data_IF_081837832746
#
_entry.id   IF_081837832746
#
_cell.length_a   1.000
_cell.length_b   1.000
_cell.length_c   1.000
_cell.angle_alpha   90.00
_cell.angle_beta   90.00
_cell.angle_gamma   90.00
#
_symmetry.space_group_name_H-M   'P 1'
#
loop_
_entity.id
_entity.type
_entity.pdbx_description
1 polymer ?
#
# COMPACT_ATOMS: atom_id res chain seq x y z
N UNK A 1 -24.30 27.87 -17.85
CA UNK A 1 -24.80 26.42 -16.62
C UNK A 1 -23.97 26.26 -16.18
N UNK A 2 -22.58 26.29 -16.91
CA UNK A 2 -21.52 25.48 -15.92
C UNK A 2 -21.01 26.60 -15.08
N UNK A 3 -21.02 27.61 -15.16
CA UNK A 3 -20.46 28.86 -14.37
C UNK A 3 -21.62 29.32 -13.08
N UNK A 4 -23.07 28.87 -13.28
CA UNK A 4 -23.79 29.07 -12.46
C UNK A 4 -23.50 27.68 -11.26
N UNK A 5 -23.21 26.63 -11.77
CA UNK A 5 -23.15 25.31 -10.88
C UNK A 5 -21.45 25.37 -10.36
N UNK A 6 -20.69 25.87 -10.84
CA UNK A 6 -19.22 26.41 -10.31
C UNK A 6 -19.44 27.43 -8.97
N UNK A 7 -20.66 28.42 -9.51
CA UNK A 7 -21.14 29.02 -8.52
C UNK A 7 -21.32 28.65 -6.89
N UNK A 8 -22.54 28.03 -7.19
CA UNK A 8 -23.48 26.86 -6.13
C UNK A 8 -22.55 26.08 -5.28
N UNK A 9 -21.16 25.22 -6.01
CA UNK A 9 -20.79 24.81 -5.65
C UNK A 9 -19.35 25.64 -4.39
N UNK A 10 -19.17 26.74 -5.00
CA UNK A 10 -17.97 27.61 -4.25
C UNK A 10 -18.97 27.61 -2.94
N UNK A 11 -20.34 28.16 -2.96
CA UNK A 11 -20.91 28.49 -1.89
C UNK A 11 -21.11 27.12 -0.85
N UNK A 12 -21.23 26.15 -1.25
CA UNK A 12 -21.01 24.79 -0.99
C UNK A 12 -19.93 24.71 0.24
N UNK A 13 -19.07 25.09 -0.44
CA UNK A 13 -17.57 24.83 0.14
C UNK A 13 -17.14 25.59 0.81
N UNK A 14 -17.57 26.51 1.06
CA UNK A 14 -18.04 27.79 2.31
C UNK A 14 -18.96 27.63 3.14
N UNK A 15 -19.87 26.95 3.00
CA UNK A 15 -20.52 26.00 4.38
C UNK A 15 -20.11 24.94 4.79
N UNK A 16 -19.51 24.19 3.91
CA UNK A 16 -18.33 22.87 5.00
C UNK A 16 -17.09 23.60 5.90
N UNK A 17 -16.49 24.47 5.49
CA UNK A 17 -15.73 24.86 6.25
C UNK A 17 -16.13 25.24 7.72
N UNK A 18 -17.20 26.00 7.57
CA UNK A 18 -17.54 26.60 8.95
C UNK A 18 -18.10 24.94 9.78
N UNK A 19 -18.01 23.46 9.46
CA UNK A 19 -18.55 22.63 10.03
C UNK A 19 -17.70 21.56 10.56
N UNK A 20 -15.86 21.91 10.10
CA UNK A 20 -15.31 21.36 10.53
C UNK A 20 -14.29 21.64 11.61
N UNK A 21 -14.79 22.82 12.06
CA UNK A 21 -14.13 23.80 13.79
C UNK A 21 -14.64 23.67 14.27
N UNK A 22 -16.29 22.77 14.69
CA UNK A 22 -16.68 22.17 15.72
C UNK A 22 -16.30 20.50 16.48
N UNK A 23 -15.58 20.65 17.28
CA UNK A 23 -14.92 19.53 17.64
C UNK A 23 -15.91 18.18 18.15
N UNK A 24 -15.39 16.86 17.81
CA UNK A 24 -15.67 15.72 18.57
C UNK A 24 -14.53 15.00 19.58
N UNK A 25 -15.41 15.24 20.57
CA UNK A 25 -14.60 14.92 21.82
C UNK A 25 -13.74 13.64 21.79
N UNK A 26 -13.14 13.20 22.75
CA UNK A 26 -12.06 12.09 23.28
C UNK A 26 -13.31 11.09 24.08
N UNK A 27 -12.34 9.48 24.68
CA UNK A 27 -13.30 8.70 24.83
C UNK A 27 -13.92 7.31 24.54
N UNK A 28 -13.63 6.13 24.60
CA UNK A 28 -12.86 5.56 24.98
C UNK A 28 -11.91 4.39 24.19
N UNK A 29 -10.53 3.64 24.83
CA UNK A 29 -10.27 2.50 24.29
C UNK A 29 -9.97 1.53 25.54
N UNK A 30 -10.50 0.42 25.10
CA UNK A 30 -10.26 -1.53 25.75
C UNK A 30 -9.16 -1.92 25.64
N UNK A 31 -8.17 -1.47 25.82
CA UNK A 31 -6.26 -2.10 25.92
C UNK A 31 -6.19 -2.07 26.79
N UNK A 32 -6.65 -2.49 27.99
CA UNK A 32 -6.34 -3.12 29.35
C UNK A 32 -6.81 -4.11 29.69
N UNK A 33 -6.58 -5.76 29.39
CA UNK A 33 -7.23 -6.75 30.05
C UNK A 33 -6.40 -7.76 29.20
N UNK A 34 -5.06 -7.69 29.04
CA UNK A 34 -4.57 -9.44 27.68
C UNK A 34 -2.94 -9.51 28.72
N UNK A 35 -3.03 -9.40 30.16
CA UNK A 35 -1.36 -9.15 30.66
C UNK A 35 -1.31 -10.19 31.70
N UNK A 36 -2.66 -10.91 32.19
CA UNK A 36 -2.78 -11.82 33.41
C UNK A 36 -2.80 -13.61 33.22
N UNK A 37 -2.76 -13.61 31.88
CA UNK A 37 -3.13 -15.77 32.47
C UNK A 37 -1.90 -16.42 31.31
N UNK A 38 -0.77 -16.28 31.00
CA UNK A 38 0.34 -17.18 30.80
C UNK A 38 1.26 -16.88 31.72
N UNK A 39 1.30 -17.62 32.53
CA UNK A 39 2.30 -17.70 33.86
C UNK A 39 2.22 -18.69 34.18
N UNK A 40 2.75 -20.22 34.22
CA UNK A 40 2.76 -21.45 35.27
C UNK A 40 2.02 -22.55 34.69
N UNK A 41 2.73 -23.31 33.65
CA UNK A 41 3.19 -24.97 34.13
C UNK A 41 3.74 -25.62 33.57
N UNK A 42 4.79 -25.91 33.42
CA UNK A 42 5.99 -27.06 32.71
C UNK A 42 6.70 -27.41 34.17
N UNK A 43 6.48 -28.69 34.95
CA UNK A 43 6.99 -29.26 35.61
C UNK A 43 7.54 -30.29 34.91
N UNK A 44 8.92 -30.69 35.18
CA UNK A 44 9.42 -32.00 35.20
C UNK A 44 9.18 -33.26 34.94
N UNK A 45 9.24 -33.70 34.41
CA UNK A 45 9.14 -35.52 34.16
C UNK A 45 10.74 -35.68 33.86
N UNK A 46 11.67 -35.92 34.74
CA UNK A 46 13.02 -36.60 34.33
C UNK A 46 13.13 -37.89 34.28
N UNK A 47 13.83 -38.50 33.27
CA UNK A 47 13.80 -39.54 32.76
C UNK A 47 15.77 -39.91 32.44
N UNK A 48 16.32 -40.76 33.50
CA UNK A 48 17.79 -40.94 33.17
C UNK A 48 18.14 -41.79 31.89
N UNK A 49 18.40 -40.99 30.85
CA UNK A 49 18.91 -41.41 29.60
C UNK A 49 20.25 -40.17 29.46
N UNK A 50 21.48 -40.66 29.24
CA UNK A 50 22.58 -39.28 28.64
C UNK A 50 22.10 -38.56 27.72
N UNK A 51 21.86 -37.44 27.91
CA UNK A 51 21.46 -36.55 26.18
C UNK A 51 22.35 -36.31 25.27
N UNK A 52 22.21 -36.51 24.22
CA UNK A 52 23.35 -36.45 23.48
C UNK A 52 23.21 -34.85 23.42
N UNK A 53 23.04 -33.96 24.00
CA UNK A 53 23.07 -32.51 24.38
C UNK A 53 24.40 -32.30 25.15
N UNK A 54 24.18 -33.29 26.36
CA UNK A 54 25.76 -33.15 27.56
C UNK A 54 26.73 -33.49 26.48
N UNK A 55 26.98 -34.04 25.92
CA UNK A 55 28.27 -34.59 25.35
C UNK A 55 28.62 -33.41 23.87
N UNK A 56 27.52 -32.43 23.26
CA UNK A 56 27.92 -31.10 22.82
C UNK A 56 28.26 -30.62 23.73
N UNK A 57 28.15 -30.21 24.84
CA UNK A 57 28.22 -29.07 25.37
C UNK A 57 29.79 -29.14 25.91
N UNK A 58 30.40 -30.10 26.12
CA UNK A 58 31.41 -31.14 26.89
C UNK A 58 32.30 -30.48 25.81
N UNK A 59 31.82 -31.17 24.30
CA UNK A 59 32.91 -30.74 23.21
C UNK A 59 32.81 -29.19 22.74
N UNK A 60 31.95 -28.34 23.02
CA UNK A 60 31.81 -26.85 22.70
C UNK A 60 32.89 -26.49 23.99
N UNK A 61 32.47 -26.84 25.26
CA UNK A 61 33.43 -26.44 26.39
C UNK A 61 34.73 -26.87 25.59
N UNK A 62 35.40 -27.87 25.36
CA UNK A 62 36.80 -28.41 25.25
C UNK A 62 37.13 -27.61 23.95
N UNK A 63 36.70 -27.34 23.05
CA UNK A 63 36.82 -26.09 22.21
C UNK A 63 37.12 -24.98 21.90
N UNK A 64 36.39 -24.07 23.45
CA UNK A 64 36.49 -22.70 23.72
C UNK A 64 37.68 -23.40 24.50
N UNK A 65 37.94 -23.92 25.52
CA UNK A 65 39.25 -23.77 25.86
C UNK A 65 40.52 -24.29 25.54
N UNK A 66 40.84 -24.16 23.99
CA UNK A 66 41.62 -24.86 23.78
C UNK A 66 42.43 -23.01 23.25
N UNK A 67 44.21 -23.08 23.42
CA UNK A 67 44.61 -21.94 23.35
C UNK A 67 44.51 -21.41 21.77
N UNK A 68 44.84 -22.36 21.10
CA UNK A 68 44.37 -21.75 19.49
C UNK A 68 43.48 -21.46 19.20
N UNK A 69 42.12 -21.69 19.54
CA UNK A 69 40.98 -20.98 19.92
C UNK A 69 40.17 -19.36 20.47
N UNK A 70 41.46 -19.37 21.14
CA UNK A 70 41.40 -18.04 21.69
C UNK A 70 42.71 -17.14 20.54
N UNK A 71 43.23 -17.58 20.16
CA UNK A 71 43.98 -17.10 19.19
C UNK A 71 43.83 -16.63 17.76
N UNK A 72 42.97 -17.59 17.43
CA UNK A 72 42.00 -17.40 15.93
C UNK A 72 41.19 -16.73 16.28
N UNK A 73 40.72 -16.68 17.37
CA UNK A 73 39.54 -15.44 17.66
C UNK A 73 39.97 -13.74 17.95
N UNK A 74 41.06 -14.07 18.78
CA UNK A 74 41.53 -13.00 18.59
C UNK A 74 42.37 -12.38 17.25
N UNK A 75 43.17 -13.04 16.69
CA UNK A 75 43.14 -12.99 15.03
C UNK A 75 41.91 -12.21 14.06
N UNK A 76 41.01 -13.05 14.57
CA UNK A 76 39.39 -12.68 13.78
C UNK A 76 39.39 -11.64 14.43
N UNK A 77 39.25 -11.40 15.86
CA UNK A 77 38.46 -9.90 16.19
C UNK A 77 39.42 -8.88 16.01
N UNK A 78 40.84 -9.25 15.39
CA UNK A 78 41.87 -8.10 15.10
C UNK A 78 41.80 -7.57 13.39
N UNK A 79 41.69 -8.89 12.18
CA UNK A 79 41.40 -8.57 11.52
C UNK A 79 39.74 -8.09 11.35
N UNK A 80 38.98 -8.62 11.98
CA UNK A 80 37.72 -7.77 11.35
C UNK A 80 37.18 -6.54 12.71
N UNK A 81 37.92 -5.68 12.62
CA UNK A 81 37.84 -4.24 13.01
C UNK A 81 36.95 -3.81 11.56
N UNK A 82 35.95 -4.40 12.30
CA UNK A 82 34.49 -3.53 11.17
C UNK A 82 34.27 -1.96 11.66
N UNK A 83 35.40 -1.07 10.75
CA UNK A 83 35.93 -0.21 10.60
C UNK A 83 33.86 1.07 9.74
N UNK A 84 33.80 1.91 11.01
CA UNK A 84 32.28 1.90 10.25
C UNK A 84 32.25 3.00 9.28
N UNK A 85 32.14 2.75 8.72
CA UNK A 85 32.31 3.63 7.25
C UNK A 85 30.79 4.35 7.20
N UNK A 86 30.47 5.10 7.56
CA UNK A 86 28.83 5.80 7.27
C UNK A 86 28.81 6.22 6.18
N UNK A 87 28.12 5.63 4.52
CA UNK A 87 27.83 6.08 3.37
C UNK A 87 27.72 6.98 3.46
N UNK A 88 27.90 8.27 2.31
CA UNK A 88 27.78 9.35 2.05
C UNK A 88 26.06 9.94 1.73
N UNK A 89 25.67 10.27 2.89
CA UNK A 89 24.13 10.44 2.73
C UNK A 89 23.25 11.03 1.11
N UNK A 90 22.56 10.33 0.49
CA UNK A 90 21.86 10.83 -0.14
C UNK A 90 21.31 11.99 -0.47
N UNK A 91 21.22 12.45 -1.57
CA UNK A 91 21.01 14.22 -2.13
C UNK A 91 20.15 14.06 -2.53
N UNK A 92 18.66 14.57 -2.03
CA UNK A 92 17.50 14.55 -2.61
C UNK A 92 17.02 15.84 -2.84
N UNK A 93 15.77 15.74 -3.73
CA UNK A 93 14.94 17.26 -3.71
C UNK A 93 14.28 17.64 -2.58
N UNK A 94 14.03 16.43 -1.67
CA UNK A 94 13.09 16.85 -0.11
C UNK A 94 13.36 15.42 0.31
N UNK A 95 13.47 15.69 1.66
CA UNK A 95 13.61 14.73 2.66
C UNK A 95 12.52 14.50 3.95
N UNK A 96 12.20 13.40 4.18
CA UNK A 96 10.92 13.11 5.24
C UNK A 96 11.00 13.95 6.37
N UNK A 97 12.21 13.86 6.89
CA UNK A 97 12.66 14.96 8.17
C UNK A 97 12.29 16.08 8.08
N UNK A 98 13.27 17.09 6.96
CA UNK A 98 12.70 18.64 6.87
C UNK A 98 11.05 18.28 6.91
N UNK A 99 10.08 17.52 5.80
CA UNK A 99 9.00 17.88 5.76
C UNK A 99 7.84 17.88 7.02
N UNK A 100 8.36 16.75 7.87
CA UNK A 100 8.04 16.81 9.03
C UNK A 100 8.35 18.08 9.64
N UNK A 101 9.35 18.36 9.74
CA UNK A 101 10.19 19.85 11.08
C UNK A 101 9.35 20.71 10.28
N UNK A 102 9.24 21.02 9.10
CA UNK A 102 9.03 22.42 8.34
C UNK A 102 7.43 22.60 8.39
N UNK A 103 7.46 21.19 7.42
CA UNK A 103 5.82 21.36 7.32
C UNK A 103 4.64 20.94 8.30
N UNK A 104 4.79 19.82 8.97
CA UNK A 104 4.30 19.23 9.87
C UNK A 104 4.03 19.59 11.32
N UNK A 105 5.23 19.86 11.44
CA UNK A 105 5.55 19.91 13.32
C UNK A 105 5.26 21.97 13.10
N UNK A 106 5.79 22.41 12.23
CA UNK A 106 6.04 24.20 12.38
C UNK A 106 4.28 24.54 11.32
N UNK A 107 3.69 24.00 10.96
CA UNK A 107 2.69 24.46 9.89
C UNK A 107 2.69 25.12 8.55
N UNK A 108 4.29 25.26 8.09
CA UNK A 108 4.96 25.77 7.33
C UNK A 108 4.58 25.51 6.32
N UNK A 109 4.00 26.38 4.98
CA UNK A 109 3.39 25.45 3.31
C UNK A 109 4.89 25.49 2.89
N UNK A 110 4.88 24.09 2.25
CA UNK A 110 5.88 24.32 1.32
C UNK A 110 6.45 25.20 -0.01
N UNK A 111 7.70 25.63 -0.32
CA UNK A 111 8.20 26.71 -1.43
C UNK A 111 7.40 26.53 -2.23
N UNK A 112 6.54 27.75 -2.55
CA UNK A 112 5.21 27.80 -4.31
C UNK A 112 6.26 27.11 -5.36
N UNK A 113 5.93 25.91 -5.77
CA UNK A 113 6.47 25.71 -7.42
C UNK A 113 5.77 26.78 -8.59
N UNK A 114 6.58 27.62 -8.97
CA UNK A 114 6.28 28.42 -9.92
C UNK A 114 5.00 27.92 -11.24
N UNK A 115 3.77 27.92 -11.03
CA UNK A 115 3.33 27.31 -12.56
C UNK A 115 3.91 26.98 -13.28
N UNK A 116 3.42 25.28 -14.13
CA UNK A 116 4.01 25.05 -15.36
C UNK A 116 3.35 26.09 -16.63
N UNK A 117 4.18 27.03 -16.81
CA UNK A 117 4.03 28.04 -18.04
C UNK A 117 3.44 27.11 -19.41
N UNK A 118 3.55 25.72 -19.29
CA UNK A 118 3.35 24.93 -20.86
C UNK A 118 2.01 24.21 -20.49
N UNK A 119 1.37 24.38 -21.04
CA UNK A 119 0.03 24.25 -21.54
C UNK A 119 0.27 22.50 -22.00
N UNK A 120 0.02 21.67 -21.91
CA UNK A 120 0.13 20.19 -22.19
C UNK A 120 -1.45 20.03 -23.02
N UNK A 121 -0.73 19.89 -24.20
CA UNK A 121 -1.69 19.87 -25.16
C UNK A 121 -2.54 17.97 -25.69
N UNK A 122 -1.71 17.26 -25.12
CA UNK A 122 -2.18 15.70 -25.04
C UNK A 122 -3.61 15.90 -24.17
N UNK A 123 -4.46 14.91 -24.49
CA UNK A 123 -5.37 14.84 -23.53
C UNK A 123 -5.41 14.17 -22.06
N UNK A 124 -6.19 14.23 -21.31
CA UNK A 124 -5.89 13.21 -20.07
C UNK A 124 -6.02 12.13 -20.43
N UNK A 125 -5.25 10.92 -20.10
CA UNK A 125 -5.65 9.36 -19.70
C UNK A 125 -5.87 8.62 -18.52
N UNK A 126 -6.74 8.26 -18.42
CA UNK A 126 -6.80 7.74 -17.20
C UNK A 126 -7.40 6.11 -17.00
N UNK A 127 -6.85 5.33 -16.04
CA UNK A 127 -7.00 4.22 -15.93
C UNK A 127 -7.60 3.62 -14.86
N UNK A 128 -8.53 3.32 -15.05
CA UNK A 128 -9.82 2.88 -13.86
C UNK A 128 -8.66 1.41 -13.83
N UNK A 129 -8.45 1.12 -12.56
CA UNK A 129 -8.01 -0.06 -12.33
C UNK A 129 -9.05 -1.10 -10.81
N UNK A 130 -9.35 -1.24 -11.13
CA UNK A 130 -10.66 -2.13 -10.79
C UNK A 130 -10.03 -3.50 -9.29
N UNK A 131 -10.14 -3.68 -8.31
CA UNK A 131 -9.41 -4.59 -7.46
C UNK A 131 -10.31 -4.52 -6.12
N UNK A 132 -10.07 -5.72 -5.21
CA UNK A 132 -10.51 -6.03 -4.26
C UNK A 132 -9.36 -5.79 -2.83
N UNK A 133 -9.34 -5.39 -1.91
CA UNK A 133 -8.61 -5.68 -0.97
C UNK A 133 -9.20 -6.98 0.30
N UNK A 134 -8.14 -7.75 1.03
CA UNK A 134 -9.03 -8.66 1.33
C UNK A 134 -7.96 -8.93 2.42
N UNK A 135 -7.97 -8.89 3.59
CA UNK A 135 -7.65 -9.14 4.85
C UNK A 135 -7.59 -10.87 4.68
N UNK A 136 -6.06 -11.23 5.31
CA UNK A 136 -5.82 -12.60 5.50
C UNK A 136 -6.16 -12.68 6.76
N UNK A 137 -6.47 -12.11 7.57
CA UNK A 137 -6.87 -12.11 9.63
C UNK A 137 -7.39 -10.57 9.59
N UNK A 138 -8.54 -10.16 9.98
CA UNK A 138 -8.63 -8.92 10.87
C UNK A 138 -10.03 -9.08 11.65
N UNK A 139 -11.27 -8.75 11.48
CA UNK A 139 -12.62 -8.81 11.95
C UNK A 139 -12.49 -10.82 12.27
N UNK A 140 -12.61 -11.12 10.92
CA UNK A 140 -12.80 -12.57 11.01
C UNK A 140 -11.36 -12.96 10.66
N UNK A 141 -11.33 -14.65 10.65
CA UNK A 141 -9.90 -15.37 10.83
C UNK A 141 -10.15 -15.82 8.73
N UNK A 142 -8.67 -16.14 8.43
CA UNK A 142 -8.56 -16.36 7.08
C UNK A 142 -9.29 -17.36 6.68
N UNK A 143 -9.55 -18.12 7.35
CA UNK A 143 -10.47 -19.52 6.90
C UNK A 143 -12.03 -19.13 6.76
N UNK A 144 -12.24 -17.55 7.52
CA UNK A 144 -13.63 -17.58 7.24
C UNK A 144 -13.81 -16.63 6.59
N UNK A 145 -12.88 -15.62 5.90
CA UNK A 145 -12.98 -14.66 4.81
C UNK A 145 -12.97 -15.81 3.15
N UNK A 146 -11.98 -17.10 3.55
CA UNK A 146 -11.96 -17.77 2.05
C UNK A 146 -13.08 -18.01 1.13
N UNK A 147 -14.05 -18.10 2.45
CA UNK A 147 -15.69 -18.29 1.63
C UNK A 147 -15.86 -17.17 0.79
N UNK A 148 -15.90 -16.10 0.89
CA UNK A 148 -16.23 -14.55 0.55
C UNK A 148 -15.16 -14.27 -0.81
N UNK A 149 -13.47 -14.59 -0.11
CA UNK A 149 -12.43 -15.00 -1.76
C UNK A 149 -12.64 -15.02 -2.17
N UNK A 150 -13.09 -16.88 -2.29
CA UNK A 150 -13.19 -17.84 -2.93
C UNK A 150 -14.05 -17.45 -4.56
N UNK A 151 -15.49 -16.91 -3.83
CA UNK A 151 -16.35 -16.34 -4.19
C UNK A 151 -16.14 -15.08 -5.40
N UNK A 152 -15.34 -14.14 -4.88
CA UNK A 152 -15.15 -12.95 -5.80
C UNK A 152 -14.10 -13.57 -6.72
N UNK A 153 -13.16 -15.00 -6.66
CA UNK A 153 -11.88 -15.14 -7.14
C UNK A 153 -13.18 -16.08 -8.54
N UNK A 154 -14.19 -16.94 -8.64
CA UNK A 154 -14.98 -17.80 -9.17
C UNK A 154 -15.89 -16.44 -9.87
N UNK A 155 -16.13 -16.00 -9.52
CA UNK A 155 -16.87 -14.64 -10.56
C UNK A 155 -15.80 -13.55 -11.27
N UNK A 156 -14.67 -13.51 -10.94
CA UNK A 156 -13.65 -13.05 -11.91
C UNK A 156 -13.26 -13.61 -12.57
N UNK A 157 -13.43 -15.10 -12.42
CA UNK A 157 -13.04 -16.19 -13.93
C UNK A 157 -14.06 -16.25 -14.43
N UNK A 158 -15.55 -16.16 -14.29
CA UNK A 158 -16.60 -16.27 -15.27
C UNK A 158 -16.35 -14.72 -16.18
N UNK A 159 -16.54 -13.42 -15.10
CA UNK A 159 -16.41 -12.55 -15.97
C UNK A 159 -15.44 -12.05 -16.85
N UNK A 160 -14.46 -12.54 -16.56
CA UNK A 160 -13.65 -11.89 -17.48
C UNK A 160 -12.76 -12.82 -18.76
N UNK A 161 -13.65 -13.73 -18.76
CA UNK A 161 -14.39 -14.29 -20.14
C UNK A 161 -15.03 -14.25 -21.09
N UNK A 162 -16.08 -13.43 -20.62
CA UNK A 162 -16.76 -12.48 -21.62
C UNK A 162 -16.62 -11.25 -21.81
N UNK A 163 -15.96 -10.78 -20.67
CA UNK A 163 -15.37 -9.56 -21.04
C UNK A 163 -13.90 -9.17 -21.26
N UNK A 164 -13.51 -8.92 -22.29
CA UNK A 164 -12.21 -8.88 -22.92
C UNK A 164 -11.53 -7.61 -22.29
N UNK A 165 -11.74 -6.85 -22.44
CA UNK A 165 -11.42 -5.17 -21.96
C UNK A 165 -11.33 -4.69 -20.53
N UNK A 166 -12.03 -5.82 -19.49
CA UNK A 166 -12.25 -5.99 -18.60
C UNK A 166 -10.68 -6.09 -17.89
N UNK A 167 -10.31 -5.14 -16.55
CA UNK A 167 -8.97 -5.61 -15.95
C UNK A 167 -9.38 -5.82 -14.73
N UNK A 168 -8.42 -6.24 -14.00
CA UNK A 168 -8.66 -6.85 -12.33
C UNK A 168 -7.13 -6.72 -11.72
N UNK A 169 -6.73 -6.49 -10.89
CA UNK A 169 -5.79 -6.60 -9.92
C UNK A 169 -6.08 -7.44 -8.76
N UNK A 170 -4.69 -7.95 -8.22
CA UNK A 170 -5.15 -8.91 -7.43
C UNK A 170 -3.65 -8.70 -6.39
N UNK A 171 -3.71 -8.97 -4.76
CA UNK A 171 -2.65 -8.42 -4.12
C UNK A 171 -1.97 -9.74 -3.14
N UNK A 172 -3.17 -10.23 -2.51
CA UNK A 172 -2.82 -11.00 -1.23
C UNK A 172 -2.56 -12.66 -2.39
N UNK A 173 -1.56 -13.37 -2.08
CA UNK A 173 -1.11 -14.04 -3.11
C UNK A 173 -1.68 -15.25 -1.90
N UNK A 174 -2.02 -15.39 -0.62
CA UNK A 174 -2.52 -15.90 0.22
C UNK A 174 -3.52 -16.72 0.24
N UNK A 175 -4.87 -16.13 -0.33
CA UNK A 175 -5.87 -16.53 -0.72
C UNK A 175 -6.27 -17.15 -2.04
N UNK A 176 -5.28 -16.14 -3.36
CA UNK A 176 -4.83 -16.52 -4.42
C UNK A 176 -4.49 -18.04 -4.43
N UNK A 177 -2.92 -18.43 -3.79
CA UNK A 177 -3.09 -20.03 -3.68
C UNK A 177 -4.06 -20.73 -3.45
N UNK A 178 -4.54 -20.60 -2.19
CA UNK A 178 -5.75 -21.36 -1.60
C UNK A 178 -6.35 -21.92 -3.16
N UNK A 179 -7.72 -20.96 -3.10
CA UNK A 179 -8.29 -20.98 -4.21
C UNK A 179 -7.57 -21.76 -5.65
N UNK A 180 -6.63 -21.71 -6.31
CA UNK A 180 -6.24 -22.33 -7.37
C UNK A 180 -5.84 -23.76 -6.87
N UNK A 181 -5.46 -24.20 -5.73
CA UNK A 181 -4.92 -25.17 -5.45
C UNK A 181 -7.04 -26.05 -5.45
N UNK A 182 -8.29 -25.61 -5.80
CA UNK A 182 -9.24 -25.61 -6.27
C UNK A 182 -9.32 -25.83 -7.18
N UNK A 183 -9.25 -25.72 -7.91
CA UNK A 183 -9.18 -25.73 -9.62
C UNK A 183 -8.66 -26.50 -10.73
N UNK A 184 -9.24 -27.03 -11.48
CA UNK A 184 -9.41 -28.08 -12.60
C UNK A 184 -8.20 -27.46 -13.95
N UNK A 185 -7.55 -28.12 -14.70
CA UNK A 185 -6.75 -27.35 -15.73
C UNK A 185 -7.39 -26.40 -16.39
N UNK A 186 -8.24 -27.05 -16.94
CA UNK A 186 -9.29 -25.43 -17.74
C UNK A 186 -9.32 -24.40 -17.07
N UNK A 187 -9.58 -24.45 -15.82
CA UNK A 187 -9.91 -22.95 -14.96
C UNK A 187 -8.24 -22.19 -14.79
N UNK A 188 -7.33 -23.15 -14.48
CA UNK A 188 -5.98 -22.59 -14.44
C UNK A 188 -5.53 -22.12 -15.98
N UNK A 189 -5.72 -23.01 -17.04
CA UNK A 189 -5.11 -22.34 -18.45
C UNK A 189 -5.72 -21.08 -18.42
N UNK A 190 -7.24 -20.75 -18.01
CA UNK A 190 -8.08 -19.49 -18.36
C UNK A 190 -7.55 -18.53 -17.40
N UNK A 191 -7.09 -18.65 -16.49
CA UNK A 191 -6.71 -18.09 -15.16
C UNK A 191 -4.95 -17.24 -15.92
N UNK A 192 -4.58 -18.40 -16.31
CA UNK A 192 -2.76 -18.30 -17.03
C UNK A 192 -3.33 -17.01 -17.90
N UNK A 193 -4.09 -17.90 -19.03
CA UNK A 193 -4.64 -16.46 -20.06
C UNK A 193 -4.73 -14.89 -20.17
N UNK A 194 -5.51 -14.80 -18.65
CA UNK A 194 -5.86 -13.50 -18.07
C UNK A 194 -4.94 -12.80 -17.53
N UNK A 195 -3.88 -13.64 -16.73
CA UNK A 195 -2.37 -13.13 -16.26
C UNK A 195 -1.60 -12.45 -17.52
N UNK A 196 -1.45 -13.35 -18.73
CA UNK A 196 -0.62 -13.38 -20.08
C UNK A 196 -1.50 -11.96 -20.46
N UNK A 197 -2.63 -12.09 -21.04
CA UNK A 197 -3.43 -10.78 -21.95
C UNK A 197 -3.22 -9.92 -21.02
N UNK A 198 -3.16 -9.95 -19.78
CA UNK A 198 -2.82 -8.69 -19.12
C UNK A 198 -4.44 -8.05 -18.38
N UNK A 199 -5.81 -9.07 -18.77
CA UNK A 199 -6.98 -8.46 -17.92
C UNK A 199 -7.00 -9.02 -16.43
N UNK A 200 -5.90 -9.58 -15.51
CA UNK A 200 -5.69 -10.29 -14.04
C UNK A 200 -3.94 -9.98 -13.92
N UNK A 201 -3.95 -8.53 -13.30
CA UNK A 201 -2.84 -8.46 -12.79
C UNK A 201 -2.45 -8.82 -11.18
N UNK A 202 -1.10 -9.57 -11.05
CA UNK A 202 -0.78 -9.89 -9.89
C UNK A 202 -0.40 -8.85 -9.24
N UNK A 203 -0.19 -8.10 -8.51
CA UNK A 203 0.54 -6.97 -7.76
C UNK A 203 0.70 -7.34 -6.47
N UNK A 204 1.90 -6.30 -6.14
CA UNK A 204 2.65 -6.25 -5.07
C UNK A 204 3.73 -8.04 -5.02
N UNK A 205 2.70 -8.96 -5.39
CA UNK A 205 4.01 -10.48 -5.48
C UNK A 205 3.87 -10.88 -3.99
N UNK A 206 3.98 -10.08 -3.21
CA UNK A 206 4.01 -10.62 -1.70
C UNK A 206 2.73 -11.76 -1.53
N UNK A 207 3.08 -12.99 -0.45
CA UNK A 207 2.47 -13.69 0.18
C UNK A 207 1.08 -12.96 0.96
N UNK A 208 1.29 -11.99 1.53
CA UNK A 208 0.83 -10.86 2.19
C UNK A 208 0.85 -9.36 2.28
N UNK A 209 0.12 -8.58 1.96
CA UNK A 209 0.49 -6.98 2.47
C UNK A 209 0.88 -6.88 3.63
N UNK A 210 2.15 -7.12 3.76
CA UNK A 210 2.76 -6.90 5.08
C UNK A 210 2.70 -5.89 5.98
N UNK A 211 2.19 -5.66 7.14
CA UNK A 211 2.97 -4.25 7.97
C UNK A 211 4.45 -3.89 7.77
N UNK A 212 4.34 -2.63 7.77
CA UNK A 212 6.03 -2.39 7.60
C UNK A 212 6.49 -1.70 8.74
N UNK A 213 5.60 -1.84 10.00
CA UNK A 213 6.93 -0.97 11.18
C UNK A 213 6.91 -1.82 12.00
N UNK A 214 6.60 -3.31 12.29
CA UNK A 214 6.74 -4.02 12.99
C UNK A 214 7.67 -5.61 12.48
N UNK A 215 7.50 -6.13 11.33
CA UNK A 215 8.22 -7.48 10.53
C UNK A 215 9.62 -6.81 10.97
N UNK A 216 10.27 -7.82 11.61
CA UNK A 216 11.94 -8.32 11.06
C UNK A 216 12.13 -8.73 9.86
N UNK A 217 13.20 -7.66 8.96
CA UNK A 217 13.37 -8.20 7.73
C UNK A 217 13.03 -9.54 7.13
N UNK A 218 13.50 -10.43 7.86
CA UNK A 218 13.81 -11.64 7.06
C UNK A 218 12.35 -12.15 6.90
N UNK A 219 11.75 -12.31 8.17
CA UNK A 219 10.15 -12.62 7.83
C UNK A 219 9.23 -11.73 6.55
N UNK A 220 10.07 -10.49 6.24
CA UNK A 220 9.43 -9.45 5.04
C UNK A 220 9.92 -10.18 3.96
N UNK A 221 11.42 -10.77 3.96
CA UNK A 221 12.28 -11.58 2.79
C UNK A 221 11.25 -13.03 2.37
N UNK A 222 10.89 -13.52 3.10
CA UNK A 222 10.21 -15.20 3.43
C UNK A 222 9.04 -14.42 2.71
N UNK A 223 7.90 -13.59 3.32
CA UNK A 223 6.84 -13.06 2.62
C UNK A 223 6.66 -12.82 0.81
N UNK A 224 7.89 -11.87 0.48
CA UNK A 224 8.23 -11.82 -0.57
C UNK A 224 8.11 -12.83 -1.50
N UNK A 225 9.39 -13.81 -1.25
CA UNK A 225 10.23 -15.27 -1.48
C UNK A 225 8.71 -16.45 -2.04
N UNK A 226 8.23 -16.07 -0.99
CA UNK A 226 6.70 -17.02 -1.40
C UNK A 226 5.84 -16.68 -2.13
N UNK A 227 5.21 -15.25 -2.00
CA UNK A 227 4.49 -14.83 -3.27
C UNK A 227 5.02 -14.86 -4.60
N UNK A 228 6.31 -14.44 -4.86
CA UNK A 228 6.61 -14.44 -6.04
C UNK A 228 7.43 -15.51 -6.36
N UNK A 229 7.32 -16.83 -5.98
CA UNK A 229 7.60 -18.09 -6.21
C UNK A 229 6.23 -18.42 -6.65
N UNK A 230 4.97 -18.70 -6.34
CA UNK A 230 4.19 -18.41 -6.81
C UNK A 230 3.78 -18.48 -8.00
N UNK A 231 3.50 -16.92 -8.13
CA UNK A 231 2.99 -16.64 -8.94
C UNK A 231 3.98 -16.52 -10.27
N UNK A 232 5.37 -16.98 -10.32
CA UNK A 232 6.30 -17.68 -11.04
C UNK A 232 6.32 -18.99 -11.68
N UNK A 233 6.06 -20.19 -10.72
CA UNK A 233 5.86 -21.20 -11.20
C UNK A 233 4.55 -21.18 -11.76
N UNK A 234 3.46 -21.23 -11.30
CA UNK A 234 1.94 -21.10 -11.37
C UNK A 234 1.65 -20.31 -12.45
N UNK A 235 1.77 -19.15 -13.05
CA UNK A 235 0.99 -18.46 -13.68
C UNK A 235 2.25 -17.63 -14.79
N UNK A 236 3.46 -18.13 -14.73
CA UNK A 236 4.39 -17.54 -15.49
C UNK A 236 5.13 -16.09 -15.62
N UNK A 237 4.56 -15.70 -14.78
CA UNK A 237 4.16 -14.23 -14.65
C UNK A 237 5.42 -13.48 -13.83
N UNK A 238 5.33 -12.33 -13.64
CA UNK A 238 6.10 -11.62 -12.37
C UNK A 238 5.86 -10.20 -12.14
N UNK A 239 5.69 -10.31 -10.56
CA UNK A 239 4.70 -8.84 -10.10
C UNK A 239 5.90 -7.52 -10.87
N UNK A 240 5.56 -6.66 -11.15
CA UNK A 240 5.79 -5.32 -11.55
C UNK A 240 6.15 -3.93 -10.45
N UNK A 241 4.66 -4.23 -9.85
CA UNK A 241 4.54 -2.94 -8.97
C UNK A 241 4.04 -3.49 -7.59
N UNK A 242 4.69 -2.72 -6.39
CA UNK A 242 4.23 -2.81 -4.80
C UNK A 242 3.17 -2.55 -4.46
N UNK A 243 1.99 -3.00 -4.07
CA UNK A 243 0.77 -2.31 -4.18
C UNK A 243 0.59 -2.55 -3.10
N UNK A 244 0.91 -1.19 -1.80
CA UNK A 244 0.55 -1.49 -0.17
C UNK A 244 -0.46 -0.32 -0.01
N UNK A 245 -1.60 -0.54 0.15
CA UNK A 245 -2.60 0.58 0.36
C UNK A 245 -3.44 0.78 2.21
N UNK A 246 -2.84 -0.46 2.46
CA UNK A 246 -3.18 -0.43 4.19
C UNK A 246 -2.22 -1.11 5.10
N UNK A 247 -0.95 -0.77 5.06
CA UNK A 247 -0.40 -0.86 5.96
C UNK A 247 -0.03 0.38 6.61
N UNK A 248 0.16 0.76 7.85
CA UNK A 248 -0.33 1.89 8.94
C UNK A 248 1.00 2.98 9.19
N UNK A 249 1.50 3.44 7.75
CA UNK A 249 2.87 3.99 7.73
C UNK A 249 3.67 3.72 7.33
N UNK A 250 4.65 3.99 6.65
CA UNK A 250 5.62 3.11 5.34
C UNK A 250 7.22 3.00 6.20
N UNK A 251 7.71 2.16 5.63
CA UNK A 251 9.26 2.06 6.42
C UNK A 251 9.99 2.11 4.62
N UNK A 252 11.63 2.60 4.73
CA UNK A 252 11.98 2.37 3.31
C UNK A 252 12.66 0.77 3.19
N UNK A 253 12.35 0.13 4.13
CA UNK A 253 12.82 -1.27 4.05
C UNK A 253 12.01 -2.24 3.00
N UNK A 254 10.68 -2.05 3.49
CA UNK A 254 10.06 -3.03 2.18
C UNK A 254 10.26 -2.77 0.84
N UNK A 255 10.06 -1.12 0.49
CA UNK A 255 10.48 -1.08 -0.98
C UNK A 255 11.97 -1.40 -0.85
N UNK A 256 13.30 -0.85 -0.54
CA UNK A 256 14.04 -1.62 -0.51
C UNK A 256 14.31 -3.10 -0.62
N UNK A 257 13.75 -4.16 -0.05
CA UNK A 257 14.11 -5.13 -0.30
C UNK A 257 13.47 -5.70 -1.69
N UNK A 258 12.26 -5.04 -1.68
CA UNK A 258 11.46 -5.68 -3.98
C UNK A 258 12.51 -5.15 -4.26
N UNK A 259 13.33 -4.01 -4.62
CA UNK A 259 14.14 -3.68 -5.46
C UNK A 259 15.47 -4.69 -6.00
N UNK A 260 15.52 -5.32 -4.83
CA UNK A 260 16.61 -6.63 -5.12
C UNK A 260 15.75 -7.91 -5.92
N UNK A 261 14.54 -7.99 -6.21
CA UNK A 261 13.47 -8.69 -6.87
C UNK A 261 13.46 -8.18 -8.32
N UNK A 262 13.85 -7.16 -8.54
CA UNK A 262 13.73 -6.33 -10.24
C UNK A 262 12.28 -5.43 -9.97
N UNK A 263 11.69 -5.23 -8.68
CA UNK A 263 10.23 -4.32 -8.76
C UNK A 263 10.77 -2.92 -8.38
N UNK A 264 11.10 -2.03 -9.20
CA UNK A 264 11.21 -0.51 -8.98
C UNK A 264 9.37 0.49 -8.96
N UNK A 265 8.63 -0.39 -8.91
CA UNK A 265 6.99 0.71 -9.00
C UNK A 265 6.40 0.27 -7.60
N UNK A 266 5.93 1.31 -6.82
CA UNK A 266 5.26 1.10 -5.71
C UNK A 266 4.04 2.12 -5.75
N UNK A 267 3.13 1.77 -5.24
CA UNK A 267 1.72 2.56 -4.90
C UNK A 267 1.07 2.46 -3.09
N UNK A 268 1.49 3.59 -2.44
CA UNK A 268 1.33 3.34 -1.02
C UNK A 268 -0.21 4.73 -0.50
N UNK A 269 -0.43 4.32 0.04
CA UNK A 269 -1.86 5.25 0.85
C UNK A 269 -1.49 5.88 2.33
N UNK A 270 -1.51 4.81 3.37
CA UNK A 270 -1.56 5.28 4.57
C UNK A 270 -0.50 6.50 5.16
N UNK A 271 -0.18 7.35 4.56
CA UNK A 271 0.84 8.45 5.16
C UNK A 271 0.20 9.61 6.17
N UNK A 272 0.48 10.02 7.02
CA UNK A 272 0.08 11.68 7.56
C UNK A 272 -0.46 12.55 6.27
N UNK A 273 -1.82 12.91 6.70
CA UNK A 273 -2.42 13.67 6.02
C UNK A 273 -1.66 14.97 5.64
N UNK A 274 -0.96 15.50 6.66
CA UNK A 274 -0.41 16.92 6.14
C UNK A 274 0.95 16.38 5.02
N UNK A 275 1.88 15.48 5.59
CA UNK A 275 2.50 15.39 4.50
C UNK A 275 2.02 15.05 3.01
N UNK A 276 0.20 13.95 2.49
CA UNK A 276 -0.23 14.28 1.83
C UNK A 276 -0.44 15.68 0.65
N UNK A 277 -0.91 16.22 1.72
CA UNK A 277 -1.17 17.92 1.44
C UNK A 277 0.12 18.59 0.95
N UNK A 278 1.28 18.21 1.94
CA UNK A 278 2.53 18.93 1.59
C UNK A 278 3.12 18.41 0.09
N UNK A 279 3.30 17.53 0.07
CA UNK A 279 3.17 16.32 -1.41
C UNK A 279 2.32 16.80 -2.79
N UNK A 280 1.01 17.03 -2.34
CA UNK A 280 0.68 17.70 -3.59
C UNK A 280 0.50 19.53 -3.54
N UNK A 281 1.19 20.10 -2.73
CA UNK A 281 1.52 21.39 -3.04
C UNK A 281 2.80 21.68 -3.67
N UNK A 282 3.59 20.26 -3.56
CA UNK A 282 4.87 19.92 -4.07
C UNK A 282 4.68 19.72 -5.59
N UNK A 283 3.45 19.27 -5.81
CA UNK A 283 3.30 18.17 -6.79
C UNK A 283 4.16 16.87 -6.79
N UNK A 284 4.95 16.63 -5.98
CA UNK A 284 5.37 15.48 -5.59
C UNK A 284 4.86 14.05 -5.25
N UNK A 285 3.96 13.93 -5.61
CA UNK A 285 3.05 12.72 -5.07
C UNK A 285 3.29 11.24 -5.77
N UNK A 286 3.94 11.33 -7.29
CA UNK A 286 4.72 10.64 -7.43
C UNK A 286 6.31 11.11 -7.02
N UNK A 287 6.95 10.24 -6.64
CA UNK A 287 8.34 10.33 -6.49
C UNK A 287 9.76 9.41 -6.55
N UNK A 288 10.80 9.59 -6.53
CA UNK A 288 11.57 8.42 -6.30
C UNK A 288 11.87 8.31 -5.01
N UNK A 289 11.22 7.16 -3.95
CA UNK A 289 12.08 6.68 -2.81
C UNK A 289 13.20 6.24 -2.98
N UNK A 290 13.96 7.16 -2.52
CA UNK A 290 15.56 6.94 -2.08
C UNK A 290 16.08 6.25 -0.81
N UNK A 291 17.02 5.35 -0.72
CA UNK A 291 17.49 5.09 0.75
C UNK A 291 18.26 6.06 0.91
N UNK A 292 18.41 6.49 2.19
CA UNK A 292 19.41 7.94 2.97
C UNK A 292 20.86 7.34 2.52
N UNK A 293 21.28 5.96 2.30
CA UNK A 293 22.62 5.71 2.53
C UNK A 293 23.18 5.35 0.58
N UNK A 294 21.68 5.67 0.03
CA UNK A 294 22.33 5.56 -1.41
C UNK A 294 22.04 6.49 -2.21
N UNK A 295 23.59 7.23 -2.04
CA UNK A 295 23.90 7.88 -2.66
C UNK A 295 23.85 8.13 -4.23
N UNK A 296 24.06 6.89 -5.00
CA UNK A 296 23.60 6.81 -6.57
C UNK A 296 22.39 6.16 -6.52
N UNK A 297 21.54 6.42 -5.92
CA UNK A 297 19.85 5.75 -6.41
C UNK A 297 20.03 4.49 -6.96
N UNK A 298 21.02 3.51 -6.89
CA UNK A 298 20.59 2.12 -7.32
C UNK A 298 19.57 1.64 -7.12
N UNK A 299 19.17 2.14 -5.63
CA UNK A 299 18.05 1.30 -5.01
C UNK A 299 16.46 2.08 -5.19
N UNK A 300 16.72 2.78 -5.82
CA UNK A 300 15.40 3.85 -6.02
C UNK A 300 14.37 3.42 -6.73
N UNK A 301 12.94 3.59 -5.69
CA UNK A 301 11.66 2.99 -6.15
C UNK A 301 10.65 4.42 -6.55
N UNK A 302 10.19 4.09 -7.76
CA UNK A 302 9.31 4.80 -8.02
C UNK A 302 7.63 4.76 -7.78
N UNK A 303 7.43 5.83 -6.56
CA UNK A 303 6.31 5.68 -5.69
C UNK A 303 5.49 6.96 -5.92
N UNK A 304 3.72 5.89 -5.61
CA UNK A 304 2.85 6.87 -6.01
C UNK A 304 1.95 7.34 -5.09
N UNK A 305 2.02 8.08 -4.15
CA UNK A 305 1.01 8.01 -3.16
C UNK A 305 -0.60 8.22 -3.11
N UNK A 306 -1.50 7.38 -3.11
CA UNK A 306 -2.75 7.77 -3.35
C UNK A 306 -3.39 9.15 -2.62
N UNK A 307 -3.83 9.84 -3.29
CA UNK A 307 -4.06 11.14 -2.84
C UNK A 307 -4.85 11.63 -1.74
N UNK A 308 -5.83 10.41 -1.63
CA UNK A 308 -6.88 11.06 -0.32
C UNK A 308 -6.74 9.93 0.89
N UNK A 309 -7.80 10.04 1.38
CA UNK A 309 -7.86 9.27 2.84
C UNK A 309 -7.58 7.64 3.08
N UNK A 310 -8.60 7.47 1.82
CA UNK A 310 -8.67 5.95 1.78
C UNK A 310 -8.52 5.46 0.17
N UNK A 311 -8.62 4.11 0.43
CA UNK A 311 -8.60 3.87 -1.07
C UNK A 311 -9.79 2.90 -1.58
N UNK A 312 -10.70 3.17 -0.43
CA UNK A 312 -11.96 3.19 -1.31
C UNK A 312 -12.30 3.97 -2.12
N UNK A 313 -13.57 3.57 -3.17
CA UNK A 313 -14.12 4.27 -4.57
C UNK A 313 -14.69 5.76 -3.71
N UNK A 314 -14.78 6.14 -3.03
CA UNK A 314 -15.12 7.38 -2.41
C UNK A 314 -13.80 8.27 -2.39
N UNK A 315 -12.93 7.87 -1.96
CA UNK A 315 -11.49 8.58 -1.89
C UNK A 315 -11.02 8.24 -2.53
N UNK A 316 -10.76 7.90 -4.15
CA UNK A 316 -9.82 6.97 -5.56
C UNK A 316 -10.79 7.93 -6.46
N UNK A 317 -11.96 8.38 -7.04
CA UNK A 317 -12.41 9.36 -8.06
C UNK A 317 -11.93 10.68 -7.86
N UNK A 318 -11.64 11.45 -7.39
CA UNK A 318 -11.30 13.23 -7.10
C UNK A 318 -11.71 13.07 -5.40
N UNK A 319 -11.34 14.67 -5.01
CA UNK A 319 -11.41 15.37 -3.98
C UNK A 319 -12.80 15.39 -3.41
N UNK A 320 -13.77 14.57 -3.81
CA UNK A 320 -15.28 15.33 -3.66
C UNK A 320 -15.79 13.77 -2.93
N UNK A 321 -15.62 13.23 -2.06
CA UNK A 321 -16.29 11.78 -1.98
C UNK A 321 -17.80 11.87 -2.28
N UNK A 322 -18.83 12.85 -1.78
CA UNK A 322 -20.01 12.72 -2.35
C UNK A 322 -20.22 12.40 -3.85
N UNK A 323 -20.04 13.43 -4.80
CA UNK A 323 -19.54 12.48 -6.16
C UNK A 323 -19.28 11.41 -6.77
N UNK A 324 -18.05 11.25 -6.24
CA UNK A 324 -17.20 9.50 -5.99
C UNK A 324 -18.25 8.54 -5.56
N UNK A 325 -19.29 9.15 -4.56
CA UNK A 325 -20.05 7.77 -4.21
C UNK A 325 -21.20 7.28 -5.45
N UNK A 326 -21.50 8.60 -6.27
CA UNK A 326 -22.40 8.74 -7.16
C UNK A 326 -21.88 6.82 -8.45
N UNK A 327 -20.81 6.95 -8.48
CA UNK A 327 -20.42 6.00 -9.07
C UNK A 327 -19.51 4.89 -8.56
N UNK A 328 -19.90 4.60 -7.22
CA UNK A 328 -20.11 3.52 -6.65
C UNK A 328 -20.98 2.25 -6.58
N UNK A 329 -21.26 1.91 -7.83
CA UNK A 329 -22.46 1.21 -8.42
C UNK A 329 -23.07 0.01 -7.64
N UNK A 330 -22.16 -0.66 -6.75
CA UNK A 330 -22.56 -1.61 -5.48
C UNK A 330 -23.62 -1.03 -4.47
N UNK A 331 -23.32 0.32 -4.16
CA UNK A 331 -24.06 1.70 -3.45
C UNK A 331 -25.87 1.65 -3.96
N UNK A 332 -26.11 1.21 -5.00
CA UNK A 332 -27.44 1.36 -5.81
C UNK A 332 -28.46 -0.09 -5.14
N UNK A 333 -27.90 -0.82 -4.09
CA UNK A 333 -28.21 -1.38 -3.50
C UNK A 333 -27.80 -2.32 -1.78
N UNK A 334 -26.60 -2.21 -1.64
CA UNK A 334 -25.94 -2.83 -0.41
C UNK A 334 -25.46 -1.54 0.13
N UNK A 335 -25.17 -0.17 -0.23
CA UNK A 335 -25.06 0.52 0.74
C UNK A 335 -25.66 1.86 0.68
N UNK A 336 -25.10 3.54 1.35
CA UNK A 336 -25.78 4.45 1.06
C UNK A 336 -24.90 5.33 0.68
N UNK A 337 -25.25 6.34 0.37
CA UNK A 337 -24.34 7.56 -0.05
C UNK A 337 -24.70 8.25 0.64
N UNK A 338 -23.86 9.53 1.13
CA UNK A 338 -24.27 10.79 1.88
C UNK A 338 -25.44 11.31 1.50
N UNK A 339 -25.36 11.77 0.17
CA UNK A 339 -26.08 13.30 -0.46
C UNK A 339 -27.08 12.06 -1.55
N UNK A 340 -26.48 11.75 -2.76
CA UNK A 340 -26.98 11.67 -3.77
C UNK A 340 -26.72 10.26 -4.04
N UNK A 341 -28.11 9.24 -4.44
CA UNK A 341 -27.97 7.94 -4.44
C UNK A 341 -27.24 7.20 -6.14
N UNK A 342 -26.44 6.54 -6.42
CA UNK A 342 -26.05 6.50 -7.34
C UNK A 342 -27.12 6.54 -8.52
N UNK A 343 -27.32 6.64 -9.91
CA UNK A 343 -28.36 6.36 -10.73
C UNK A 343 -27.75 5.40 -11.45
N UNK A 344 -28.08 4.65 -12.63
CA UNK A 344 -27.84 3.70 -14.03
C UNK A 344 -27.16 4.47 -15.03
N UNK A 345 -26.19 4.01 -15.14
CA UNK A 345 -25.65 4.71 -16.64
C UNK A 345 -26.75 4.58 -17.90
N UNK A 346 -27.14 5.70 -18.04
CA UNK A 346 -28.13 5.21 -19.57
C UNK A 346 -27.22 6.37 -20.84
N UNK A 347 -27.56 6.15 -22.28
CA UNK A 347 -27.24 6.63 -23.33
C UNK A 347 -27.79 8.52 -22.85
N UNK A 348 -28.70 8.16 -21.77
CA UNK A 348 -29.49 9.78 -22.18
C UNK A 348 -28.48 10.63 -21.07
N UNK A 349 -28.02 9.57 -19.69
CA UNK A 349 -27.28 10.82 -18.45
C UNK A 349 -25.96 10.27 -18.74
N UNK A 350 -25.58 9.88 -19.24
CA UNK A 350 -23.67 9.21 -19.51
C UNK A 350 -23.03 11.07 -19.91
N UNK A 351 -23.47 11.86 -20.45
CA UNK A 351 -22.65 13.38 -20.98
C UNK A 351 -22.45 13.98 -19.35
N UNK A 352 -23.93 13.81 -18.77
CA UNK A 352 -24.25 14.58 -17.49
C UNK A 352 -23.18 13.75 -15.95
N UNK A 353 -23.23 12.38 -16.38
CA UNK A 353 -22.44 11.82 -15.26
C UNK A 353 -20.66 11.93 -15.67
N UNK A 354 -20.33 11.81 -16.77
CA UNK A 354 -19.71 12.10 -17.31
C UNK A 354 -18.45 13.63 -16.93
N UNK A 355 -19.70 14.69 -17.12
CA UNK A 355 -19.67 15.65 -17.11
C UNK A 355 -18.66 16.23 -15.40
N UNK A 356 -19.82 15.03 -14.64
CA UNK A 356 -19.45 15.29 -13.13
C UNK A 356 -18.55 15.03 -12.75
N UNK A 357 -18.43 13.32 -13.05
CA UNK A 357 -16.79 12.72 -13.19
C UNK A 357 -16.07 13.23 -13.40
N UNK A 358 -15.58 13.84 -14.46
CA UNK A 358 -14.78 14.75 -15.27
C UNK A 358 -14.17 15.78 -14.08
N UNK A 359 -15.71 16.79 -13.76
CA UNK A 359 -15.16 18.03 -12.80
C UNK A 359 -14.64 17.69 -11.51
N UNK A 360 -14.83 16.33 -10.57
CA UNK A 360 -14.51 15.87 -10.11
C UNK A 360 -12.56 15.67 -9.96
N UNK A 361 -11.95 15.10 -11.26
CA UNK A 361 -10.63 14.96 -11.64
C UNK A 361 -9.94 16.00 -11.18
N UNK A 362 -10.82 17.62 -12.19
CA UNK A 362 -10.09 18.77 -12.44
C UNK A 362 -10.41 19.77 -11.66
N UNK A 363 -11.13 19.26 -10.76
CA UNK A 363 -11.57 21.02 -9.43
C UNK A 363 -10.70 21.46 -9.07
N UNK A 364 -9.10 20.49 -8.54
CA UNK A 364 -7.96 20.71 -7.82
C UNK A 364 -7.13 21.76 -8.91
N UNK A 365 -7.47 22.11 -9.94
CA UNK A 365 -6.92 23.33 -11.18
C UNK A 365 -8.16 24.38 -11.24
N UNK A 366 -9.37 24.62 -10.70
CA UNK A 366 -10.34 25.52 -10.65
C UNK A 366 -9.99 26.39 -9.80
N UNK A 367 -10.14 25.43 -8.26
CA UNK A 367 -10.51 26.22 -7.09
C UNK A 367 -9.27 26.96 -6.59
N UNK A 368 -8.17 26.27 -7.00
CA UNK A 368 -6.80 27.56 -7.14
C UNK A 368 -6.90 29.27 -7.47
N UNK A 369 -7.71 28.49 -8.86
CA UNK A 369 -7.88 30.43 -9.42
C UNK A 369 -8.44 30.88 -8.67
N UNK A 370 -9.52 30.64 -8.08
CA UNK A 370 -10.21 31.40 -6.75
C UNK A 370 -9.59 32.15 -5.96
N UNK A 371 -8.93 31.42 -5.36
CA UNK A 371 -7.70 32.27 -4.29
C UNK A 371 -7.22 33.50 -4.95
N UNK A 372 -6.98 33.07 -6.48
CA UNK A 372 -6.25 34.95 -6.98
C UNK A 372 -7.04 36.11 -7.08
N UNK A 373 -8.64 35.87 -7.24
CA UNK A 373 -9.57 36.42 -7.39
C UNK A 373 -10.05 37.39 -5.89
N UNK A 374 -8.92 37.37 -4.68
CA UNK A 374 -9.44 37.46 -3.51
C UNK A 374 -8.57 38.37 -3.11
N UNK A 375 -7.44 38.48 -3.78
CA UNK A 375 -6.11 39.07 -3.54
C UNK A 375 -5.67 40.42 -4.44
#
# INVERSE_FOLDING_TARGET
LIVAIAIALAIYCIAERRFQSDGVSRHNSPYRRWNARMGKSIQNTETKSESPIAKLEDLVGQIQHSPDYYEEEKNAREANKCDQQYPTEAITDFNTFEMYKNGIASNLNPPLKKPRTKVNKQPLEVFLLPMTHVDPGWLETFDSYTKDTNRILDNMLIFLKTHPKMRFMWCEMVFFERWWRHLNDTQKADVRQFVTSGQLEMASGSWVMTDEANPYFPVTIDNIVEGQQFIFRELGAKAKVIWSNDPFGYGPSVPYLFTKTGIKLAVINRIHHGMKNYLQELRAIPFKWRQYFDARGESDVYTHVLPYAHYDILNSCGPVASVCCEFDFKRLTHHMCPFKKPTVTTKQNVVERFAAFLLSYIFIFLCKLSSRIHA
#
